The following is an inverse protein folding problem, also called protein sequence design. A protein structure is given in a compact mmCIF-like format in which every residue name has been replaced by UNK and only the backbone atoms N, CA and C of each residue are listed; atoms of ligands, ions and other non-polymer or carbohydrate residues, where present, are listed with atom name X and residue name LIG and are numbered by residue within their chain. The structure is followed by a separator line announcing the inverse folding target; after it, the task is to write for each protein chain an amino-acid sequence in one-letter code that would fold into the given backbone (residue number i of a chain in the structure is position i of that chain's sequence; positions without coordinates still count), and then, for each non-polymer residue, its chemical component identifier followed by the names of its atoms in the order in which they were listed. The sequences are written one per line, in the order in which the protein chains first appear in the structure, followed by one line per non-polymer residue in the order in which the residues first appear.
data_IF_461381846506
#
_entry.id   IF_461381846506
#
_cell.length_a   1.000
_cell.length_b   1.000
_cell.length_c   1.000
_cell.angle_alpha   90.00
_cell.angle_beta   90.00
_cell.angle_gamma   90.00
#
_symmetry.space_group_name_H-M   'P 1'
#
loop_
_entity.id
_entity.type
_entity.pdbx_description
1 polymer ?
#
# COMPACT_ATOMS: atom_id res chain seq x y z
N UNK A 1 -6.30 -6.94 19.07
CA UNK A 1 -7.00 -6.31 17.69
C UNK A 1 -8.45 -6.33 17.93
N UNK A 2 -8.91 -5.14 17.60
CA UNK A 2 -10.75 -4.79 17.33
C UNK A 2 -10.60 -5.81 16.20
N UNK A 3 -11.76 -6.80 16.78
CA UNK A 3 -12.17 -7.93 15.46
C UNK A 3 -13.05 -6.81 14.05
N UNK A 4 -13.53 -5.95 14.89
CA UNK A 4 -14.50 -4.39 14.13
C UNK A 4 -13.38 -3.69 13.41
N UNK A 5 -12.08 -4.18 13.21
CA UNK A 5 -11.59 -2.90 12.64
C UNK A 5 -11.33 -3.15 11.09
N UNK A 6 -10.86 -2.35 10.24
CA UNK A 6 -10.98 -2.25 8.86
C UNK A 6 -9.59 -3.19 8.56
N UNK A 7 -8.35 -3.04 9.33
CA UNK A 7 -7.38 -3.50 8.93
C UNK A 7 -7.28 -5.53 9.42
N UNK A 8 -8.79 -5.93 10.05
CA UNK A 8 -9.25 -7.30 10.27
C UNK A 8 -9.96 -8.11 8.99
N UNK A 9 -9.81 -7.20 8.34
CA UNK A 9 -10.45 -7.61 6.72
C UNK A 9 -8.84 -8.06 5.92
N UNK A 10 -8.21 -7.00 6.10
CA UNK A 10 -6.95 -7.78 5.81
C UNK A 10 -6.80 -9.23 5.38
N UNK A 11 -6.47 -9.55 4.42
CA UNK A 11 -6.00 -11.44 4.48
C UNK A 11 -7.17 -12.37 4.06
N UNK A 12 -7.07 -13.54 4.69
CA UNK A 12 -7.97 -14.45 4.58
C UNK A 12 -8.72 -14.43 3.55
N UNK A 13 -8.22 -13.85 2.24
CA UNK A 13 -8.88 -13.67 0.96
C UNK A 13 -9.33 -15.08 0.43
N UNK A 14 -10.85 -15.52 -0.45
CA UNK A 14 -10.83 -16.71 -0.86
C UNK A 14 -10.03 -17.00 -2.31
N UNK A 15 -10.08 -18.69 -2.01
CA UNK A 15 -9.10 -19.54 -3.36
C UNK A 15 -9.81 -19.90 -4.21
N UNK A 16 -9.74 -19.35 -5.03
CA UNK A 16 -11.19 -19.75 -6.32
C UNK A 16 -10.68 -20.47 -7.52
N UNK A 17 -11.58 -21.49 -7.85
CA UNK A 17 -10.95 -22.62 -9.11
C UNK A 17 -11.04 -21.45 -10.08
N UNK A 18 -10.18 -21.63 -11.40
CA UNK A 18 -10.53 -20.81 -12.15
C UNK A 18 -11.10 -21.73 -13.10
N UNK A 19 -12.47 -22.11 -13.69
CA UNK A 19 -13.00 -22.88 -14.63
C UNK A 19 -12.87 -23.37 -15.58
N UNK A 20 -12.50 -22.35 -15.98
CA UNK A 20 -12.26 -22.15 -18.12
C UNK A 20 -10.52 -22.38 -18.30
N UNK A 21 -9.65 -21.83 -17.10
CA UNK A 21 -8.54 -22.14 -17.12
C UNK A 21 -7.95 -23.31 -16.99
N UNK A 22 -9.00 -24.05 -16.10
CA UNK A 22 -8.40 -25.27 -15.52
C UNK A 22 -8.95 -26.37 -16.59
N UNK A 23 -10.12 -26.27 -17.83
CA UNK A 23 -10.41 -27.41 -18.74
C UNK A 23 -9.58 -27.30 -19.31
N UNK A 24 -9.19 -25.85 -20.15
CA UNK A 24 -8.45 -25.38 -21.26
C UNK A 24 -6.87 -26.18 -20.88
N UNK A 25 -6.53 -26.59 -19.70
CA UNK A 25 -5.02 -26.93 -19.43
C UNK A 25 -4.95 -28.36 -18.91
N UNK A 26 -6.33 -28.57 -18.61
CA UNK A 26 -6.71 -30.17 -17.83
C UNK A 26 -5.33 -30.16 -16.56
N UNK A 27 -5.33 -28.82 -15.77
CA UNK A 27 -4.93 -28.45 -14.47
C UNK A 27 -5.85 -27.71 -13.31
N UNK A 28 -5.65 -28.19 -12.34
CA UNK A 28 -6.27 -27.36 -11.12
C UNK A 28 -5.49 -25.86 -10.66
N UNK A 29 -6.28 -25.19 -12.05
CA UNK A 29 -5.58 -23.91 -11.31
C UNK A 29 -6.84 -22.64 -10.45
N UNK A 30 -6.00 -22.22 -9.67
CA UNK A 30 -6.56 -21.36 -8.18
C UNK A 30 -6.12 -19.95 -8.49
N UNK A 31 -6.83 -18.84 -8.51
CA UNK A 31 -6.88 -17.28 -7.95
C UNK A 31 -6.91 -16.99 -6.63
N UNK A 32 -6.19 -16.31 -6.23
CA UNK A 32 -6.31 -15.98 -5.12
C UNK A 32 -6.86 -14.54 -5.35
N UNK A 33 -8.33 -14.34 -4.67
CA UNK A 33 -8.83 -13.26 -4.80
C UNK A 33 -8.44 -11.66 -4.03
N UNK A 34 -7.28 -11.56 -4.12
CA UNK A 34 -7.09 -10.15 -2.95
C UNK A 34 -7.30 -8.80 -3.29
N UNK A 35 -8.39 -8.91 -4.46
CA UNK A 35 -9.46 -8.22 -4.69
C UNK A 35 -10.58 -7.58 -2.92
N UNK A 36 -10.66 -8.54 -2.73
CA UNK A 36 -11.23 -8.62 -1.22
C UNK A 36 -10.74 -7.88 0.02
N UNK A 37 -9.19 -7.33 -0.05
CA UNK A 37 -8.90 -6.32 0.71
C UNK A 37 -9.30 -5.23 0.68
N UNK A 38 -9.39 -4.33 1.85
CA UNK A 38 -10.19 -2.94 2.32
C UNK A 38 -9.19 -2.14 1.06
N UNK A 39 -8.19 -2.24 0.38
CA UNK A 39 -7.50 -1.48 -0.45
C UNK A 39 -7.40 -2.39 -1.75
N UNK A 40 -8.15 -3.16 -1.94
CA UNK A 40 -8.49 -4.36 -3.33
C UNK A 40 -7.16 -4.80 -4.28
N UNK A 41 -6.36 -5.09 -3.28
CA UNK A 41 -4.93 -5.64 -3.67
C UNK A 41 -4.56 -6.42 -2.43
N UNK A 42 -3.42 -7.32 -2.52
CA UNK A 42 -2.36 -7.99 -2.23
C UNK A 42 -1.48 -7.15 -1.26
N UNK A 43 -1.04 -5.76 -1.40
CA UNK A 43 -0.31 -4.82 -1.00
C UNK A 43 -0.62 -4.31 0.34
N UNK A 44 -1.99 -4.72 0.72
CA UNK A 44 -2.64 -4.74 2.18
C UNK A 44 -1.99 -4.85 2.97
N UNK A 45 -1.84 -6.78 2.55
CA UNK A 45 -1.17 -7.05 3.22
C UNK A 45 0.51 -6.97 3.49
N UNK A 46 1.19 -6.16 2.88
CA UNK A 46 2.64 -5.84 2.80
C UNK A 46 2.29 -4.72 4.01
N UNK A 47 1.56 -3.69 3.71
CA UNK A 47 1.05 -2.54 4.15
C UNK A 47 0.93 -2.96 5.71
N UNK A 48 0.08 -3.51 6.34
CA UNK A 48 -0.28 -4.24 7.33
C UNK A 48 1.11 -4.54 8.44
N UNK A 49 1.82 -5.55 7.47
CA UNK A 49 2.83 -6.23 8.08
C UNK A 49 4.41 -5.90 8.53
N UNK A 50 4.41 -4.68 7.87
CA UNK A 50 5.19 -3.34 7.77
C UNK A 50 5.11 -2.36 8.77
N UNK A 51 3.63 -2.02 8.79
CA UNK A 51 3.82 -1.26 10.09
C UNK A 51 3.82 -1.71 11.25
N UNK A 52 2.91 -2.76 11.33
CA UNK A 52 2.86 -3.86 12.30
C UNK A 52 4.36 -3.79 13.25
N UNK A 53 5.12 -4.53 11.97
CA UNK A 53 6.89 -5.14 12.52
C UNK A 53 7.52 -3.69 13.14
N UNK A 54 7.74 -2.22 12.19
CA UNK A 54 8.01 -1.26 12.75
C UNK A 54 7.49 -0.79 14.33
N UNK A 55 6.35 -0.80 14.40
CA UNK A 55 5.94 -0.78 16.00
C UNK A 55 5.91 -1.67 16.32
N UNK A 56 6.13 -2.61 16.37
CA UNK A 56 6.73 -4.25 17.27
C UNK A 56 8.12 -3.61 17.43
N UNK A 57 9.00 -3.18 16.81
CA UNK A 57 10.36 -2.70 16.90
C UNK A 57 10.53 -1.63 17.07
N UNK A 58 9.55 -0.73 17.79
CA UNK A 58 9.25 0.80 18.49
C UNK A 58 10.36 1.63 17.54
N UNK A 59 9.99 1.54 16.03
CA UNK A 59 10.60 2.27 15.07
C UNK A 59 9.95 3.30 14.57
N UNK A 60 8.47 2.76 14.99
CA UNK A 60 7.48 4.12 15.03
C UNK A 60 6.57 4.17 16.22
N UNK A 61 6.03 5.30 16.74
CA UNK A 61 4.96 5.71 17.93
C UNK A 61 3.70 6.07 17.38
N UNK A 62 2.51 5.87 17.83
CA UNK A 62 1.61 7.01 17.49
C UNK A 62 1.88 7.90 17.27
N UNK A 63 1.15 8.64 16.14
CA UNK A 63 1.41 10.27 15.52
C UNK A 63 2.73 10.53 15.15
N UNK A 64 3.94 9.28 14.80
CA UNK A 64 4.88 9.28 13.74
C UNK A 64 4.29 9.42 12.15
N UNK A 65 5.28 9.20 11.34
CA UNK A 65 5.13 9.48 10.10
C UNK A 65 5.53 8.54 9.10
N UNK A 66 4.94 7.78 8.52
CA UNK A 66 5.66 6.80 7.50
C UNK A 66 6.11 7.76 6.55
N UNK A 67 6.90 7.15 5.70
CA UNK A 67 7.40 7.87 4.18
C UNK A 67 7.31 6.70 3.02
N UNK A 68 6.64 6.60 1.62
CA UNK A 68 6.75 5.67 0.99
C UNK A 68 6.79 6.56 -0.12
N UNK A 69 8.44 6.05 -1.00
CA UNK A 69 7.96 6.25 -2.61
C UNK A 69 6.97 5.92 -3.21
N UNK A 70 5.61 5.48 -3.44
CA UNK A 70 5.14 4.84 -4.60
C UNK A 70 3.96 5.10 -5.75
N UNK A 71 4.41 4.87 -6.84
CA UNK A 71 3.24 4.77 -7.86
C UNK A 71 1.98 4.08 -7.45
N UNK A 72 2.00 3.00 -6.72
CA UNK A 72 0.88 1.39 -6.77
C UNK A 72 0.00 1.83 -5.46
N UNK A 73 -0.87 0.19 -5.42
CA UNK A 73 -1.41 -0.02 -4.77
C UNK A 73 -0.96 -0.38 -3.19
N UNK A 74 1.07 0.01 -3.29
CA UNK A 74 1.49 0.27 -1.67
C UNK A 74 1.35 1.35 -1.09
N UNK A 75 0.99 2.39 -1.68
CA UNK A 75 0.43 3.57 -0.75
C UNK A 75 -1.14 3.51 -0.70
N UNK A 76 -1.65 2.76 -1.06
CA UNK A 76 -3.56 2.70 -0.78
C UNK A 76 -3.34 1.58 0.45
N UNK A 77 -2.54 0.79 0.25
CA UNK A 77 -2.67 -0.36 1.35
C UNK A 77 -1.95 0.87 3.00
N UNK A 78 -1.02 1.15 2.70
CA UNK A 78 -0.55 1.99 4.09
C UNK A 78 -1.04 3.29 4.35
N UNK A 79 -1.58 3.78 3.37
CA UNK A 79 -3.03 5.14 3.85
C UNK A 79 -4.16 4.28 4.81
N UNK A 80 -4.53 3.04 4.47
CA UNK A 80 -6.09 2.27 4.77
C UNK A 80 -5.29 2.04 6.88
N UNK A 81 -3.98 1.31 6.57
CA UNK A 81 -3.34 1.04 7.93
C UNK A 81 -2.83 1.67 8.57
N UNK A 82 -1.68 2.46 8.04
CA UNK A 82 -1.68 4.35 9.21
C UNK A 82 -2.91 5.05 9.81
N UNK A 83 -3.93 5.00 9.18
CA UNK A 83 -5.15 5.58 9.81
C UNK A 83 -5.66 5.12 10.56
N UNK A 84 -5.66 4.05 10.58
CA UNK A 84 -6.32 2.91 11.73
C UNK A 84 -5.12 2.91 12.95
N UNK A 85 -3.66 2.45 12.89
CA UNK A 85 -2.78 2.85 13.89
C UNK A 85 -2.71 4.34 14.25
N UNK A 86 -3.45 5.53 14.14
CA UNK A 86 -3.06 6.80 14.01
C UNK A 86 -1.65 7.50 13.53
N UNK A 87 -1.24 7.07 12.32
CA UNK A 87 0.45 7.51 12.29
C UNK A 87 -0.03 8.06 10.63
N UNK A 88 0.82 9.31 10.65
CA UNK A 88 0.72 10.11 9.37
C UNK A 88 1.86 9.17 8.44
N UNK A 89 0.89 9.66 7.21
CA UNK A 89 1.70 9.30 5.70
C UNK A 89 2.02 9.78 4.71
N UNK A 90 3.10 9.90 4.45
CA UNK A 90 3.74 10.84 3.39
C UNK A 90 3.95 9.65 2.34
N UNK A 91 3.57 10.48 0.85
CA UNK A 91 3.69 9.53 -0.36
C UNK A 91 4.61 10.37 -1.14
N UNK A 92 5.36 10.38 -1.79
CA UNK A 92 6.18 10.60 -2.98
C UNK A 92 6.38 9.95 -4.34
N UNK A 93 5.30 10.72 -5.27
CA UNK A 93 4.26 9.78 -6.16
C UNK A 93 5.17 11.23 -7.48
N UNK A 94 5.08 10.22 -8.66
CA UNK A 94 5.43 11.23 -9.84
C UNK A 94 4.58 11.94 -10.34
N UNK A 95 4.64 12.54 -10.60
CA UNK A 95 3.20 14.12 -11.40
C UNK A 95 2.80 13.52 -12.20
N UNK A 96 3.28 12.25 -13.06
CA UNK A 96 2.57 11.54 -14.21
C UNK A 96 1.15 11.08 -13.88
N UNK A 97 1.19 10.12 -12.49
CA UNK A 97 0.72 9.50 -12.03
C UNK A 97 -1.36 10.32 -12.28
N UNK A 98 -2.21 9.16 -12.54
CA UNK A 98 -3.59 9.73 -12.85
C UNK A 98 -4.17 10.62 -12.10
N UNK A 99 -5.24 11.28 -11.78
CA UNK A 99 -5.69 12.38 -11.36
C UNK A 99 -6.72 11.35 -9.99
N UNK A 100 -7.20 10.10 -10.61
CA UNK A 100 -8.29 9.56 -10.10
C UNK A 100 -7.11 8.65 -8.66
N UNK A 101 -6.07 8.47 -8.97
CA UNK A 101 -5.25 7.57 -7.50
C UNK A 101 -4.95 8.43 -6.96
N UNK A 102 -4.39 9.59 -7.64
CA UNK A 102 -4.02 11.03 -6.25
C UNK A 102 -4.70 11.49 -5.41
N UNK A 103 -6.28 11.16 -5.77
CA UNK A 103 -7.74 11.94 -5.60
C UNK A 103 -7.48 10.62 -4.43
N UNK A 104 -7.51 8.94 -4.80
CA UNK A 104 -7.56 8.10 -3.82
C UNK A 104 -6.97 8.37 -2.47
N UNK A 105 -5.31 8.54 -2.45
CA UNK A 105 -4.71 8.42 -1.53
C UNK A 105 -4.85 9.98 -0.53
N UNK A 106 -5.14 11.08 -0.94
CA UNK A 106 -5.47 11.93 -0.51
C UNK A 106 -7.36 11.95 0.58
N UNK A 107 -8.09 11.39 -0.23
CA UNK A 107 -9.15 10.93 0.81
C UNK A 107 -9.13 9.68 1.41
N UNK A 108 -7.77 9.07 1.59
CA UNK A 108 -7.44 8.22 2.46
C UNK A 108 -6.61 8.89 3.66
N UNK A 109 -6.52 10.23 3.54
CA UNK A 109 -5.48 10.98 4.71
C UNK A 109 -3.59 10.79 4.10
N UNK A 110 -3.77 10.22 3.31
CA UNK A 110 -1.73 10.76 3.01
C UNK A 110 -2.03 11.92 2.46
N UNK A 111 -0.60 12.82 3.04
CA UNK A 111 0.12 13.87 2.33
C UNK A 111 0.77 13.53 1.32
N UNK A 112 0.51 14.02 -0.33
CA UNK A 112 0.90 13.74 -1.17
C UNK A 112 2.20 14.75 -1.55
N UNK A 113 3.44 14.43 -1.97
CA UNK A 113 4.41 15.37 -2.19
C UNK A 113 4.83 15.18 -4.18
N UNK A 114 4.49 15.10 -4.62
CA UNK A 114 4.54 15.59 -6.40
C UNK A 114 5.92 15.81 -6.74
N UNK A 115 6.09 14.40 -7.38
CA UNK A 115 7.87 15.03 -7.94
C UNK A 115 8.12 14.77 -9.48
N UNK A 116 8.62 15.02 -10.43
CA UNK A 116 9.06 14.68 -11.68
C UNK A 116 9.23 13.23 -11.88
N UNK A 117 8.55 12.65 -12.99
CA UNK A 117 8.73 11.09 -13.78
C UNK A 117 9.89 10.99 -13.82
N UNK A 118 11.36 11.01 -13.23
CA UNK A 118 12.29 10.65 -14.05
C UNK A 118 13.09 9.00 -13.95
N UNK A 119 14.28 8.57 -14.61
CA UNK A 119 14.65 7.08 -14.43
C UNK A 119 15.10 7.07 -12.65
N UNK A 120 14.51 6.04 -12.52
CA UNK A 120 15.32 5.14 -10.96
C UNK A 120 17.37 5.64 -10.68
N UNK A 121 17.80 5.46 -11.89
CA UNK A 121 19.19 6.09 -12.05
C UNK A 121 19.15 7.65 -11.14
N UNK A 122 18.42 8.79 -11.90
CA UNK A 122 18.15 9.91 -11.31
C UNK A 122 17.82 10.22 -9.60
N UNK A 123 18.77 10.93 -9.49
CA UNK A 123 18.84 11.29 -7.90
C UNK A 123 16.99 12.14 -7.58
N UNK A 124 17.08 12.25 -8.14
CA UNK A 124 15.54 13.03 -7.98
C UNK A 124 14.11 12.00 -7.88
N UNK A 125 14.68 10.67 -8.71
CA UNK A 125 13.58 9.61 -8.53
C UNK A 125 12.65 9.67 -7.25
N UNK A 126 11.41 9.60 -7.36
CA UNK A 126 10.29 9.45 -5.90
C UNK A 126 10.83 8.64 -5.32
N UNK A 127 11.21 7.18 -5.47
CA UNK A 127 11.93 6.14 -4.27
C UNK A 127 13.32 6.88 -3.59
N UNK A 128 14.21 7.34 -4.05
CA UNK A 128 15.31 7.77 -3.76
C UNK A 128 14.61 9.45 -2.99
N UNK A 129 14.12 10.28 -3.68
CA UNK A 129 13.50 11.03 -2.83
C UNK A 129 12.67 10.67 -1.47
N UNK A 130 11.69 9.62 -1.78
CA UNK A 130 10.97 9.15 -0.33
C UNK A 130 11.67 8.99 0.99
N UNK A 131 13.17 8.61 0.25
CA UNK A 131 14.05 7.96 1.68
C UNK A 131 15.09 9.19 2.30
N UNK A 132 14.72 11.10 1.45
CA UNK A 132 15.62 11.73 1.93
C UNK A 132 14.83 12.56 2.74
N UNK A 133 13.44 12.42 2.59
CA UNK A 133 12.22 12.87 3.41
C UNK A 133 12.35 12.35 4.44
N UNK A 134 12.34 10.79 4.46
CA UNK A 134 12.51 10.00 5.71
C UNK A 134 13.36 10.34 6.69
N UNK A 135 14.65 10.49 6.91
CA UNK A 135 15.91 10.91 6.62
C UNK A 135 15.88 12.56 7.54
N UNK A 136 14.97 13.21 6.78
CA UNK A 136 15.23 14.51 7.82
C UNK A 136 13.72 14.70 8.86
#
# INVERSE_FOLDING_TARGET
MDSNSVISQIGNTPLVRLKQASELTGCNIYGKAEYFNPGESVKDRAALFIVKDALKKKLISKGGTIVEGTAGNTGIGLAIVCREYGLKLKIVIPNTQSIEKKETLKKLGAELIEVDAVPYSNPNNYIKQSKKIAEN
#
